data_IF_464117332334
#
_entry.id   IF_464117332334
#
_cell.length_a   1.000
_cell.length_b   1.000
_cell.length_c   1.000
_cell.angle_alpha   90.00
_cell.angle_beta   90.00
_cell.angle_gamma   90.00
#
_symmetry.space_group_name_H-M   'P 1'
#
loop_
_entity.id
_entity.type
_entity.pdbx_description
1 polymer ?
#
# COMPACT_ATOMS: atom_id res chain seq x y z
N UNK A 1 2.68 -4.60 53.18
CA UNK A 1 2.94 -3.05 52.85
C UNK A 1 3.47 -2.62 51.01
N UNK A 2 2.36 -2.02 50.51
CA UNK A 2 2.34 -2.09 48.94
C UNK A 2 2.83 -0.88 49.39
N UNK A 3 4.05 -0.76 48.66
CA UNK A 3 5.08 0.61 48.07
C UNK A 3 4.45 1.63 47.27
N UNK A 4 4.33 3.24 47.28
CA UNK A 4 3.52 3.63 46.69
C UNK A 4 4.21 3.55 44.93
N UNK A 5 3.77 3.28 44.23
CA UNK A 5 3.70 2.94 42.56
C UNK A 5 3.27 4.79 42.59
N UNK A 6 4.57 5.51 41.69
CA UNK A 6 4.81 6.72 41.62
C UNK A 6 3.53 7.15 40.68
N UNK A 7 2.58 7.60 40.59
CA UNK A 7 1.62 7.89 39.34
C UNK A 7 1.99 8.69 38.18
N UNK A 8 3.21 8.77 38.42
CA UNK A 8 4.28 9.86 37.11
C UNK A 8 4.56 8.71 36.30
N UNK A 9 5.19 7.70 36.54
CA UNK A 9 5.55 6.14 35.92
C UNK A 9 4.45 5.65 34.95
N UNK A 10 3.42 5.55 35.80
CA UNK A 10 2.11 4.82 34.91
C UNK A 10 1.44 5.53 33.59
N UNK A 11 1.47 7.00 33.86
CA UNK A 11 1.81 8.13 32.48
C UNK A 11 2.60 8.27 31.62
N UNK A 12 3.88 7.79 32.30
CA UNK A 12 4.83 7.41 30.89
C UNK A 12 4.68 6.22 30.16
N UNK A 13 4.19 4.75 31.09
CA UNK A 13 3.98 4.15 30.14
C UNK A 13 2.85 3.60 29.53
N UNK A 14 2.06 4.15 29.66
CA UNK A 14 0.92 4.56 28.85
C UNK A 14 1.26 5.49 27.18
N UNK A 15 1.92 6.28 27.66
CA UNK A 15 2.42 7.49 26.51
C UNK A 15 3.05 6.42 25.64
N UNK A 16 4.41 5.63 25.95
CA UNK A 16 5.20 4.66 25.06
C UNK A 16 3.93 3.57 24.81
N UNK A 17 3.41 3.44 25.52
CA UNK A 17 2.74 2.17 24.47
C UNK A 17 1.47 3.05 23.51
N UNK A 18 0.81 4.14 23.60
CA UNK A 18 0.09 4.46 22.52
C UNK A 18 1.06 5.22 21.57
N UNK A 19 2.69 5.33 21.86
CA UNK A 19 3.46 5.82 21.08
C UNK A 19 3.21 3.96 20.39
N UNK A 20 3.76 3.17 21.00
CA UNK A 20 4.21 2.05 20.39
C UNK A 20 2.86 1.28 19.07
N UNK A 21 1.47 2.30 19.89
CA UNK A 21 0.20 1.33 19.22
C UNK A 21 0.15 2.45 18.46
N UNK A 22 0.69 3.46 17.76
CA UNK A 22 0.63 4.34 16.61
C UNK A 22 1.76 4.52 15.61
N UNK A 23 2.98 3.83 16.02
CA UNK A 23 3.97 3.52 15.43
C UNK A 23 3.68 2.18 14.62
N UNK A 24 3.48 1.44 15.43
CA UNK A 24 3.22 0.16 14.76
C UNK A 24 2.74 -0.24 13.29
N UNK A 25 1.37 0.25 13.21
CA UNK A 25 0.92 -0.06 11.54
C UNK A 25 1.50 1.37 10.70
N UNK A 26 2.68 1.97 11.21
CA UNK A 26 3.05 2.38 10.09
C UNK A 26 4.33 1.14 9.56
N UNK A 27 4.96 0.70 11.07
CA UNK A 27 6.08 -0.14 10.43
C UNK A 27 5.82 -1.44 10.25
N UNK A 28 4.68 -1.74 10.46
CA UNK A 28 3.86 -3.06 9.73
C UNK A 28 3.69 -2.94 8.02
N UNK A 29 2.83 -1.48 7.93
CA UNK A 29 2.60 -1.49 6.64
C UNK A 29 3.76 -1.39 5.60
N UNK A 30 4.84 -0.47 5.82
CA UNK A 30 6.21 -0.28 5.61
C UNK A 30 6.81 -1.53 5.24
N UNK A 31 6.63 -2.44 6.54
CA UNK A 31 7.21 -3.74 6.16
C UNK A 31 6.61 -4.50 5.15
N UNK A 32 5.13 -4.08 5.15
CA UNK A 32 4.09 -5.25 4.12
C UNK A 32 4.56 -4.91 2.56
N UNK A 33 4.60 -3.37 2.46
CA UNK A 33 5.44 -3.19 0.86
C UNK A 33 6.51 -3.63 0.88
N UNK A 34 7.66 -4.01 1.89
CA UNK A 34 8.92 -4.75 1.71
C UNK A 34 8.80 -6.25 1.90
N UNK A 35 7.73 -7.20 2.14
CA UNK A 35 7.55 -8.44 1.97
C UNK A 35 6.53 -8.77 1.38
N UNK A 36 5.43 -8.14 1.21
CA UNK A 36 4.44 -9.05 0.60
C UNK A 36 3.67 -7.90 -0.59
N UNK A 37 4.29 -6.76 -0.64
CA UNK A 37 4.05 -5.66 -1.88
C UNK A 37 5.30 -5.65 -2.86
N UNK A 38 6.49 -6.70 -2.41
CA UNK A 38 7.81 -6.03 -3.43
C UNK A 38 7.47 -6.17 -4.77
N UNK A 39 6.57 -6.90 -5.29
CA UNK A 39 6.19 -6.89 -6.86
C UNK A 39 5.36 -7.14 -7.37
N UNK A 40 4.43 -6.29 -6.76
CA UNK A 40 2.53 -6.12 -7.77
C UNK A 40 2.93 -5.13 -8.64
N UNK A 41 3.71 -4.28 -9.33
CA UNK A 41 3.86 -3.72 -10.50
C UNK A 41 4.63 -5.16 -11.50
N UNK A 42 5.52 -5.33 -10.81
CA UNK A 42 6.08 -6.29 -11.59
C UNK A 42 5.48 -7.11 -12.89
N UNK A 43 4.57 -7.86 -12.31
CA UNK A 43 3.49 -8.62 -13.23
C UNK A 43 2.92 -8.22 -14.13
N UNK A 44 2.61 -6.26 -13.84
CA UNK A 44 2.36 -5.84 -14.54
C UNK A 44 3.43 -5.12 -15.59
N UNK A 45 4.22 -5.42 -15.07
CA UNK A 45 5.52 -3.82 -16.00
C UNK A 45 5.17 -4.17 -17.65
N UNK A 46 4.54 -5.40 -17.90
CA UNK A 46 4.67 -5.67 -19.86
C UNK A 46 3.56 -4.69 -20.02
N UNK A 47 2.77 -5.08 -19.09
CA UNK A 47 1.17 -3.65 -19.65
C UNK A 47 1.89 -2.57 -19.39
N UNK A 48 2.57 -2.32 -18.02
CA UNK A 48 2.67 -0.91 -18.26
C UNK A 48 3.50 -0.12 -19.23
N UNK A 49 3.96 -0.88 -19.78
CA UNK A 49 5.14 -0.33 -20.63
C UNK A 49 4.85 -0.72 -22.10
N UNK A 50 3.77 -1.98 -22.80
CA UNK A 50 3.57 -2.41 -23.98
C UNK A 50 1.79 -2.14 -24.11
N UNK A 51 0.97 -2.26 -23.06
CA UNK A 51 -0.50 -2.44 -23.24
C UNK A 51 -0.71 -3.55 -23.18
N UNK A 52 0.29 -4.82 -23.66
CA UNK A 52 -0.30 -6.25 -23.63
C UNK A 52 -1.00 -6.91 -22.69
N UNK A 53 -1.74 -7.20 -23.12
CA UNK A 53 -3.12 -8.00 -21.65
C UNK A 53 -2.78 -9.23 -22.43
N UNK A 54 -1.88 -10.33 -23.42
CA UNK A 54 -2.27 -11.59 -23.36
C UNK A 54 -0.30 -12.31 -23.47
N UNK A 55 -0.26 -12.18 -22.05
CA UNK A 55 1.24 -12.77 -21.57
C UNK A 55 1.19 -13.41 -20.44
N UNK A 56 2.10 -13.96 -20.43
CA UNK A 56 2.21 -15.05 -19.04
C UNK A 56 1.47 -14.86 -17.36
N UNK A 57 2.14 -13.89 -17.32
CA UNK A 57 2.14 -12.42 -16.00
C UNK A 57 0.87 -11.71 -15.49
N UNK A 58 0.28 -11.77 -16.94
CA UNK A 58 -1.19 -10.94 -16.74
C UNK A 58 -2.33 -11.07 -16.04
N UNK A 59 -2.50 -12.36 -15.83
CA UNK A 59 -3.20 -12.89 -14.69
C UNK A 59 -3.12 -12.65 -13.12
N UNK A 60 -1.65 -12.76 -13.10
CA UNK A 60 -0.85 -12.27 -12.05
C UNK A 60 -0.76 -10.89 -11.83
N UNK A 61 -0.90 -10.05 -12.43
CA UNK A 61 -0.77 -8.87 -12.11
C UNK A 61 -2.27 -8.78 -11.80
N UNK A 62 -3.18 -8.74 -12.72
CA UNK A 62 -4.64 -8.72 -12.05
C UNK A 62 -4.82 -9.18 -10.70
N UNK A 63 -4.43 -10.57 -10.42
CA UNK A 63 -5.39 -10.70 -8.72
C UNK A 63 -3.62 -9.77 -7.99
N UNK A 64 -2.90 -9.03 -8.32
CA UNK A 64 -2.26 -8.65 -7.20
C UNK A 64 -2.64 -7.11 -7.21
N UNK A 65 -3.27 -6.42 -8.16
CA UNK A 65 -3.81 -5.57 -8.44
C UNK A 65 -5.45 -5.40 -7.40
N UNK A 66 -5.75 -6.58 -7.27
CA UNK A 66 -6.83 -6.89 -6.91
C UNK A 66 -7.02 -7.02 -5.27
N UNK A 67 -5.65 -8.23 -4.91
CA UNK A 67 -5.41 -7.55 -3.47
C UNK A 67 -4.77 -6.38 -3.04
N UNK A 68 -3.92 -5.53 -3.92
CA UNK A 68 -3.67 -4.07 -2.91
C UNK A 68 -4.85 -3.42 -3.08
N UNK A 69 -5.88 -3.51 -3.99
CA UNK A 69 -7.30 -2.98 -4.18
C UNK A 69 -8.07 -2.95 -2.65
N UNK A 70 -8.28 -4.62 -2.28
CA UNK A 70 -8.81 -5.03 -1.12
C UNK A 70 -7.89 -4.46 -0.12
N UNK A 71 -6.73 -4.70 0.18
CA UNK A 71 -5.99 -4.24 0.99
C UNK A 71 -6.26 -2.56 1.26
N UNK A 72 -5.91 -1.78 0.20
CA UNK A 72 -5.98 -0.72 0.66
C UNK A 72 -7.70 -0.22 1.50
N UNK A 73 -8.94 -0.39 0.58
CA UNK A 73 -10.20 -0.38 1.24
C UNK A 73 -10.60 -1.45 2.72
N UNK A 74 -9.56 -1.77 3.19
CA UNK A 74 -9.81 -2.90 4.40
C UNK A 74 -10.58 -4.05 4.18
N UNK A 75 -10.57 -4.81 3.27
CA UNK A 75 -11.45 -6.07 2.97
C UNK A 75 -11.60 -7.04 3.55
N UNK A 76 -9.65 -6.91 3.58
CA UNK A 76 -8.89 -7.85 4.26
C UNK A 76 -8.19 -7.56 5.31
N UNK A 77 -7.44 -8.45 5.85
CA UNK A 77 -7.53 -8.56 7.34
C UNK A 77 -8.04 -7.49 8.78
N UNK A 78 -9.55 -7.43 8.30
CA UNK A 78 -10.23 -7.14 9.59
C UNK A 78 -9.85 -5.51 9.07
N UNK A 79 -9.76 -4.73 7.96
CA UNK A 79 -9.87 -3.12 8.03
C UNK A 79 -8.18 -2.74 8.64
N UNK A 80 -7.21 -3.58 9.17
CA UNK A 80 -6.03 -3.13 10.13
C UNK A 80 -5.07 -2.10 8.94
N UNK A 81 -5.08 -2.34 7.85
CA UNK A 81 -4.56 -1.54 6.76
C UNK A 81 -5.92 0.37 5.97
N UNK A 82 -6.72 -0.49 6.70
CA UNK A 82 -7.72 0.88 5.97
C UNK A 82 -7.67 2.27 7.40
N UNK A 83 -6.81 3.04 6.92
CA UNK A 83 -6.07 4.41 7.96
C UNK A 83 -5.48 5.27 6.88
N UNK A 84 -5.15 6.30 6.94
CA UNK A 84 -4.41 7.27 6.28
C UNK A 84 -2.88 6.92 6.29
N UNK A 85 -2.12 6.58 7.22
CA UNK A 85 -0.79 6.29 7.39
C UNK A 85 -1.05 5.15 6.55
N UNK A 86 -1.56 3.61 6.50
CA UNK A 86 -1.44 2.64 5.79
C UNK A 86 -1.82 3.06 3.95
N UNK A 87 -2.83 3.88 4.04
CA UNK A 87 -2.67 4.10 2.50
C UNK A 87 -1.45 4.87 2.10
N UNK A 88 -1.26 5.88 2.29
CA UNK A 88 0.14 6.81 2.36
C UNK A 88 1.18 5.72 2.21
N UNK A 89 1.14 4.74 2.69
CA UNK A 89 2.71 3.40 2.62
C UNK A 89 2.28 2.72 1.37
N UNK A 90 0.88 2.41 1.10
CA UNK A 90 0.25 1.72 -0.35
C UNK A 90 0.91 2.20 -1.25
N UNK A 91 0.45 3.59 -0.86
CA UNK A 91 0.63 4.33 -2.25
C UNK A 91 1.96 4.39 -2.94
N UNK A 92 2.70 5.35 -1.84
CA UNK A 92 4.08 5.00 -1.83
C UNK A 92 5.09 4.24 -2.16
N UNK A 93 4.80 3.15 -2.05
CA UNK A 93 4.77 1.88 -2.59
C UNK A 93 5.33 1.54 -4.15
N UNK A 94 3.44 1.06 -4.20
CA UNK A 94 3.28 1.14 -5.73
C UNK A 94 3.50 2.49 -6.68
N UNK A 95 3.64 3.39 -6.63
CA UNK A 95 4.40 4.70 -7.16
C UNK A 95 5.84 4.93 -7.00
N UNK A 96 6.59 4.03 -5.96
CA UNK A 96 7.99 3.60 -6.24
C UNK A 96 8.56 2.72 -7.27
N UNK A 97 7.32 1.89 -7.33
CA UNK A 97 7.70 0.71 -8.34
C UNK A 97 7.73 1.14 -9.51
N UNK A 98 6.41 2.21 -9.71
CA UNK A 98 6.38 2.27 -11.55
C UNK A 98 7.66 3.68 -11.69
N UNK A 99 8.12 4.35 -10.50
CA UNK A 99 8.98 5.09 -11.06
C UNK A 99 10.35 4.61 -11.44
N UNK A 100 10.89 3.08 -11.23
CA UNK A 100 11.79 2.20 -11.57
C UNK A 100 11.67 1.94 -13.43
N UNK A 101 10.18 2.01 -13.58
CA UNK A 101 9.94 1.13 -15.17
C UNK A 101 10.51 2.58 -16.20
N UNK A 102 11.72 1.76 -16.93
CA UNK A 102 12.10 3.15 -17.97
C UNK A 102 11.11 3.65 -18.81
N UNK A 103 10.09 2.55 -19.42
CA UNK A 103 9.05 2.86 -20.33
C UNK A 103 7.87 2.95 -19.84
N UNK A 104 7.47 3.47 -19.12
CA UNK A 104 6.09 3.72 -18.30
C UNK A 104 5.48 4.38 -19.77
N UNK A 105 3.88 3.87 -19.63
CA UNK A 105 2.71 4.50 -19.71
C UNK A 105 1.79 4.69 -19.03
N UNK A 106 1.40 5.95 -18.89
CA UNK A 106 0.46 6.58 -18.08
C UNK A 106 -0.99 6.26 -18.74
N UNK A 107 -1.34 6.32 -20.21
CA UNK A 107 -2.22 5.79 -21.11
C UNK A 107 -2.43 4.44 -20.76
N UNK A 108 -1.74 3.52 -20.11
CA UNK A 108 -1.98 1.63 -20.10
C UNK A 108 -2.25 1.63 -18.69
N UNK A 109 -1.24 2.71 -17.70
CA UNK A 109 -1.46 2.79 -16.09
C UNK A 109 -2.91 3.24 -15.67
N UNK A 110 -3.00 4.26 -16.96
CA UNK A 110 -4.72 4.82 -16.06
C UNK A 110 -6.02 3.69 -16.81
N UNK A 111 -5.66 2.64 -17.58
CA UNK A 111 -6.96 1.90 -18.17
C UNK A 111 -6.64 0.55 -17.21
N UNK A 112 -5.81 0.05 -16.64
CA UNK A 112 -5.48 -1.06 -16.02
C UNK A 112 -6.35 -1.56 -14.96
N UNK A 113 -6.72 -0.84 -14.28
CA UNK A 113 -8.12 -1.70 -13.44
C UNK A 113 -9.05 -1.64 -14.11
N UNK A 114 -9.28 -0.99 -15.32
CA UNK A 114 -10.72 -1.46 -16.12
C UNK A 114 -10.44 -2.72 -16.97
N UNK A 115 -9.04 -2.98 -17.59
CA UNK A 115 -8.43 -4.02 -17.94
C UNK A 115 -8.48 -5.60 -17.63
N UNK A 116 -8.30 -5.08 -16.01
CA UNK A 116 -8.08 -6.74 -15.05
C UNK A 116 -9.99 -6.58 -14.28
N UNK A 117 -10.82 -5.59 -15.00
CA UNK A 117 -12.38 -6.09 -14.40
C UNK A 117 -11.97 -5.32 -12.94
N UNK A 118 -11.64 -4.45 -11.95
CA UNK A 118 -11.14 -4.18 -10.61
C UNK A 118 -11.87 -2.47 -11.17
N UNK A 119 -12.52 -2.33 -9.70
CA UNK A 119 -12.99 -0.60 -9.20
C UNK A 119 -11.84 0.13 -9.66
N UNK A 120 -12.29 1.16 -9.81
CA UNK A 120 -11.28 2.43 -10.19
C UNK A 120 -10.48 2.26 -8.53
N UNK A 121 -8.93 2.58 -9.11
CA UNK A 121 -7.68 2.47 -8.48
C UNK A 121 -8.24 3.62 -7.27
N UNK A 122 -7.71 3.47 -6.04
CA UNK A 122 -8.28 4.37 -5.01
C UNK A 122 -7.04 5.77 -5.14
N UNK A 123 -6.44 5.39 -5.94
CA UNK A 123 -5.71 6.80 -6.26
C UNK A 123 -4.87 6.54 -7.53
N UNK A 124 -4.38 7.53 -8.72
CA UNK A 124 -3.59 7.96 -9.90
C UNK A 124 -2.20 6.76 -9.33
N UNK A 125 -1.99 5.94 -10.48
CA UNK A 125 -0.88 5.50 -10.28
C UNK A 125 0.06 5.98 -11.18
N UNK A 126 0.56 6.82 -10.72
CA UNK A 126 1.50 7.19 -11.82
C UNK A 126 2.84 8.15 -11.43
N UNK A 127 3.93 8.06 -12.08
CA UNK A 127 5.25 8.22 -11.62
C UNK A 127 5.40 9.80 -10.27
N UNK A 128 4.75 10.96 -10.73
CA UNK A 128 4.32 12.17 -9.78
C UNK A 128 3.44 12.14 -9.17
N UNK A 129 2.55 10.90 -9.22
CA UNK A 129 1.48 10.82 -7.60
C UNK A 129 2.05 11.14 -6.17
N UNK A 130 1.44 12.30 -5.39
CA UNK A 130 2.30 12.76 -4.51
C UNK A 130 1.43 11.70 -3.76
N UNK A 131 1.46 10.69 -2.83
CA UNK A 131 0.87 9.97 -1.62
C UNK A 131 1.04 10.45 -0.54
N UNK A 132 1.39 11.84 -0.04
CA UNK A 132 1.18 12.39 0.88
C UNK A 132 -0.73 13.25 0.99
N UNK A 133 -0.62 13.14 -0.23
CA UNK A 133 -2.28 14.11 -0.34
C UNK A 133 -3.50 12.71 -0.14
N UNK A 134 -3.07 11.65 0.09
CA UNK A 134 -3.97 10.68 0.61
C UNK A 134 -4.73 11.26 2.10
N UNK A 135 -5.83 11.05 1.80
CA UNK A 135 -6.59 11.59 3.24
C UNK A 135 -7.18 10.06 4.43
#
# INVERSE_FOLDING_TARGET
MVKATNPSLLKLSCAVLAFMVVAAPHAEAFLFCLFTLFHPIQYCEQYLTTGLTNYTNWVNCCDRLQFIYQLYNGEIYGGLFDNKASHQSICSCVINEVRGLQNYSYTYSSKMTAECNLRSFPFPVTKSFNCSTLS
#
